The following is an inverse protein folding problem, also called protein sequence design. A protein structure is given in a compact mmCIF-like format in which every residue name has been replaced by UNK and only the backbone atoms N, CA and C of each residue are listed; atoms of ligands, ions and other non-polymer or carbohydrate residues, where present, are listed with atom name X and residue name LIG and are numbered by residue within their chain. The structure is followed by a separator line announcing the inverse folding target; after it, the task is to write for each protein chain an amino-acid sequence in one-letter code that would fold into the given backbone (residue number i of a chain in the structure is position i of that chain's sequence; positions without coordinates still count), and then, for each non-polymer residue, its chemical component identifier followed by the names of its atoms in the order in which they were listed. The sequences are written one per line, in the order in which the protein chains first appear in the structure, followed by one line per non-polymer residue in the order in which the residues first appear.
data_IF_033040829854
#
_entry.id   IF_033040829854
#
_cell.length_a   1.000
_cell.length_b   1.000
_cell.length_c   1.000
_cell.angle_alpha   90.00
_cell.angle_beta   90.00
_cell.angle_gamma   90.00
#
_symmetry.space_group_name_H-M   'P 1'
#
loop_
_entity.id
_entity.type
_entity.pdbx_description
1 polymer ?
#
# COMPACT_ATOMS: atom_id res chain seq x y z
N UNK A 1 -13.02 9.32 -4.28
CA UNK A 1 -12.49 9.30 -3.05
C UNK A 1 -11.56 8.27 -2.18
N UNK A 2 -10.67 7.61 -2.22
CA UNK A 2 -9.87 6.33 -2.14
C UNK A 2 -10.17 5.67 -1.63
N UNK A 3 -11.06 4.27 -1.30
CA UNK A 3 -11.53 3.27 -0.63
C UNK A 3 -9.67 2.81 0.06
N UNK A 4 -9.05 2.42 -1.10
CA UNK A 4 -7.45 2.46 -0.84
C UNK A 4 -7.09 3.13 0.57
N UNK A 5 -7.15 4.57 0.47
CA UNK A 5 -6.71 5.31 1.31
C UNK A 5 -6.86 5.65 2.65
N UNK A 6 -8.62 5.16 3.07
CA UNK A 6 -9.24 5.19 3.99
C UNK A 6 -8.88 3.65 4.41
N UNK A 7 -8.78 2.51 3.77
CA UNK A 7 -8.15 1.24 4.13
C UNK A 7 -7.06 1.38 4.41
N UNK A 8 -5.74 1.85 3.90
CA UNK A 8 -4.23 2.11 4.94
C UNK A 8 -4.11 2.93 5.51
N UNK A 9 -5.43 4.33 6.15
CA UNK A 9 -5.18 4.88 7.43
C UNK A 9 -5.48 3.96 8.36
N UNK A 10 -6.42 3.31 8.07
CA UNK A 10 -7.24 2.55 9.22
C UNK A 10 -6.13 1.55 9.81
N UNK A 11 -5.30 0.75 8.52
CA UNK A 11 -4.58 -0.33 8.99
C UNK A 11 -3.83 0.61 10.00
N UNK A 12 -3.02 1.48 9.52
CA UNK A 12 -1.96 2.72 10.09
C UNK A 12 -2.33 2.97 11.75
N UNK A 13 -3.54 3.59 11.82
CA UNK A 13 -4.36 3.40 13.13
C UNK A 13 -4.61 2.40 14.18
N UNK A 14 -4.71 1.05 13.50
CA UNK A 14 -5.15 -0.10 14.33
C UNK A 14 -3.81 -0.77 14.53
N UNK A 15 -2.38 -0.24 13.97
CA UNK A 15 -1.45 -0.56 13.91
C UNK A 15 -1.21 -1.98 13.99
N UNK A 16 -2.45 -2.32 12.46
CA UNK A 16 -2.59 -3.79 11.85
C UNK A 16 -1.75 -4.40 11.15
N UNK A 17 -1.04 -5.68 11.36
CA UNK A 17 0.16 -6.37 10.24
C UNK A 17 -1.01 -6.70 8.74
N UNK A 18 -0.37 -5.88 7.94
CA UNK A 18 -0.58 -5.90 6.49
C UNK A 18 -0.48 -6.44 5.68
N UNK A 19 -0.86 -7.83 4.65
CA UNK A 19 -0.01 -8.25 3.53
C UNK A 19 -0.43 -7.75 2.44
N UNK A 20 0.43 -6.75 1.56
CA UNK A 20 0.69 -5.93 0.33
C UNK A 20 1.08 -6.17 -0.56
N UNK A 21 0.19 -6.83 -1.82
CA UNK A 21 1.10 -6.99 -3.06
C UNK A 21 1.18 -5.98 -3.61
N UNK A 22 2.17 -5.79 -4.63
CA UNK A 22 2.49 -4.42 -5.12
C UNK A 22 3.43 -5.08 -6.21
N UNK A 23 3.26 -4.18 -7.65
CA UNK A 23 4.36 -4.25 -8.64
C UNK A 23 5.31 -3.38 -8.29
N UNK A 24 6.49 -3.92 -8.09
CA UNK A 24 8.30 -2.98 -8.14
C UNK A 24 8.37 -2.40 -9.16
N UNK A 25 9.08 -1.72 -9.80
CA UNK A 25 9.99 -0.59 -10.39
C UNK A 25 9.95 -1.74 -11.59
N UNK A 26 11.05 -3.01 -11.17
CA UNK A 26 11.27 -4.03 -11.87
C UNK A 26 10.42 -4.80 -12.76
N UNK A 27 9.09 -4.73 -12.76
CA UNK A 27 8.49 -4.93 -13.54
C UNK A 27 7.56 -6.46 -12.25
N UNK A 28 8.48 -7.20 -11.31
CA UNK A 28 7.96 -8.52 -10.35
C UNK A 28 6.86 -8.05 -9.37
N UNK A 29 6.26 -9.13 -9.03
CA UNK A 29 4.63 -8.72 -8.15
C UNK A 29 5.58 -9.29 -7.02
N UNK A 30 5.78 -8.91 -5.90
CA UNK A 30 6.27 -8.87 -4.82
C UNK A 30 5.05 -8.55 -3.61
N UNK A 31 5.17 -9.72 -2.67
CA UNK A 31 4.22 -9.43 -1.57
C UNK A 31 4.84 -9.32 -0.57
N UNK A 32 4.70 -8.41 0.17
CA UNK A 32 5.41 -8.52 1.87
C UNK A 32 4.32 -8.39 2.83
N UNK A 33 4.17 -8.85 4.48
CA UNK A 33 3.82 -8.63 5.09
C UNK A 33 4.41 -7.60 6.33
N UNK A 34 3.49 -6.74 6.48
CA UNK A 34 4.35 -5.74 7.54
C UNK A 34 2.88 -4.95 8.06
N UNK A 35 3.59 -3.79 9.14
CA UNK A 35 3.05 -2.89 9.26
C UNK A 35 3.22 -1.75 8.28
N UNK A 36 2.17 -0.64 7.83
CA UNK A 36 2.33 0.23 7.77
C UNK A 36 2.45 1.61 8.33
N UNK A 37 4.23 2.17 8.16
CA UNK A 37 4.51 3.14 9.24
C UNK A 37 4.35 4.37 9.00
N UNK A 38 4.16 5.05 7.43
CA UNK A 38 4.10 5.99 7.39
C UNK A 38 3.20 5.85 5.82
N UNK A 39 2.24 7.07 5.64
CA UNK A 39 2.00 7.60 4.22
C UNK A 39 1.88 8.49 4.07
N UNK A 40 2.39 9.40 3.00
CA UNK A 40 2.49 10.45 2.43
C UNK A 40 2.39 10.96 0.70
N UNK A 41 2.05 12.02 0.63
CA UNK A 41 1.60 12.28 -1.17
C UNK A 41 2.08 13.15 -1.47
N UNK A 42 3.14 12.47 -2.38
CA UNK A 42 4.34 13.10 -3.23
C UNK A 42 3.80 13.32 -5.01
N UNK A 43 4.04 14.79 -5.30
CA UNK A 43 3.46 15.28 -6.36
C UNK A 43 1.85 14.25 -6.83
N UNK A 44 0.91 14.35 -5.79
CA UNK A 44 -0.45 13.97 -6.06
C UNK A 44 -0.85 12.29 -5.79
N UNK A 45 0.77 11.26 -5.93
CA UNK A 45 0.76 10.58 -5.57
C UNK A 45 1.06 9.53 -4.03
N UNK A 46 -0.30 8.76 -3.65
CA UNK A 46 -0.12 8.44 -2.28
C UNK A 46 1.24 7.21 -2.42
N UNK A 47 1.83 7.40 -1.46
CA UNK A 47 3.28 7.02 -1.05
C UNK A 47 2.87 6.06 0.40
N UNK A 48 3.13 4.97 0.52
CA UNK A 48 3.10 3.77 1.64
C UNK A 48 4.48 3.61 1.82
N UNK A 49 4.75 4.10 3.17
CA UNK A 49 6.06 2.85 3.89
C UNK A 49 5.56 1.53 5.06
N UNK A 50 6.36 0.66 4.82
CA UNK A 50 6.22 -0.15 5.37
C UNK A 50 7.49 -0.26 6.77
N UNK A 51 7.44 -1.03 8.21
CA UNK A 51 8.38 -1.58 8.96
C UNK A 51 9.35 -1.89 7.73
N UNK A 52 9.08 -2.91 7.15
CA UNK A 52 10.41 -3.64 6.15
C UNK A 52 10.50 -2.78 5.57
N UNK A 53 10.50 -1.85 5.53
CA UNK A 53 11.30 -0.40 4.96
C UNK A 53 11.52 -0.79 2.95
N UNK A 54 10.02 -0.94 2.56
CA UNK A 54 9.57 -0.67 1.30
C UNK A 54 8.91 0.17 1.59
N UNK A 55 8.81 1.49 0.10
CA UNK A 55 8.36 2.61 -0.31
C UNK A 55 7.62 2.37 -1.63
N UNK A 56 6.09 2.16 -1.26
CA UNK A 56 5.03 1.72 -2.49
C UNK A 56 3.90 2.90 -2.97
N UNK A 57 4.27 3.07 -4.00
CA UNK A 57 3.03 4.17 -4.44
C UNK A 57 2.01 3.26 -4.65
N UNK A 58 0.93 4.09 -4.67
CA UNK A 58 -0.53 3.64 -4.69
C UNK A 58 -1.10 2.82 -5.65
N UNK A 59 -0.28 3.22 -6.84
CA UNK A 59 -0.57 2.70 -8.49
C UNK A 59 0.11 1.54 -8.85
N UNK A 60 1.27 1.35 -7.45
CA UNK A 60 2.09 0.00 -7.54
C UNK A 60 0.71 -1.50 -6.75
N UNK A 61 0.13 -0.80 -5.71
CA UNK A 61 -1.18 -1.88 -4.98
C UNK A 61 -1.36 -2.30 -5.58
N UNK A 62 -1.87 -3.79 -5.87
CA UNK A 62 -2.44 -4.53 -6.14
C UNK A 62 -3.60 -5.61 -5.39
N UNK A 63 -3.21 -5.61 -4.43
CA UNK A 63 -3.66 -6.42 -3.25
C UNK A 63 -3.26 -6.01 -1.96
N UNK A 64 -4.35 -6.00 -0.76
CA UNK A 64 -3.84 -5.64 0.42
C UNK A 64 -5.24 -6.49 1.47
N UNK A 65 -4.40 -7.52 2.44
CA UNK A 65 -4.96 -8.66 2.87
C UNK A 65 -6.12 -9.58 2.22
N UNK A 66 -5.87 -10.16 1.16
CA UNK A 66 -6.72 -10.18 -0.13
C UNK A 66 -7.70 -9.31 -0.57
N UNK A 67 -7.91 -8.22 -0.13
CA UNK A 67 -8.68 -7.33 -1.00
C UNK A 67 -8.15 -6.79 -2.29
N UNK A 68 -8.51 -7.11 -3.45
CA UNK A 68 -8.12 -6.13 -4.99
C UNK A 68 -8.28 -4.65 -4.87
N UNK A 69 -7.62 -3.76 -4.46
CA UNK A 69 -8.33 -2.67 -4.88
C UNK A 69 -7.47 -1.84 -6.56
N UNK A 70 -8.30 -2.75 -7.44
CA UNK A 70 -8.59 -2.34 -8.64
C UNK A 70 -8.53 -0.98 -8.75
N UNK A 71 -7.31 0.16 -9.02
CA UNK A 71 -7.33 1.41 -9.32
C UNK A 71 -7.88 1.62 -10.66
N UNK A 72 -9.35 1.84 -11.24
CA UNK A 72 -10.09 2.09 -12.26
C UNK A 72 -9.43 3.22 -12.79
N UNK A 73 -8.80 3.00 -13.51
CA UNK A 73 -8.31 4.42 -14.30
C UNK A 73 -9.02 4.78 -15.14
#
# INVERSE_FOLDING_TARGET
MNALKNYLEELMDLKRPATIRFRSVEGSVTEIKGHVVKMDEVSGRLIVETDAGYVIGDDQILQINGHSFENIC
#
